data_IF_139213783362
#
_entry.id   IF_139213783362
#
_cell.length_a   1.000
_cell.length_b   1.000
_cell.length_c   1.000
_cell.angle_alpha   90.00
_cell.angle_beta   90.00
_cell.angle_gamma   90.00
#
_symmetry.space_group_name_H-M   'P 1'
#
loop_
_entity.id
_entity.type
_entity.pdbx_description
1 polymer ?
#
# COMPACT_ATOMS: atom_id res chain seq x y z
N UNK A 1 -10.53 20.32 6.88
CA UNK A 1 -9.58 21.00 5.74
C UNK A 1 -9.01 20.12 5.04
N UNK A 2 -9.25 21.37 3.67
CA UNK A 2 -8.88 21.04 2.18
C UNK A 2 -8.15 21.09 2.11
N UNK A 3 -7.56 19.47 1.88
CA UNK A 3 -5.99 19.38 1.50
C UNK A 3 -5.43 20.01 0.15
N UNK A 4 -6.21 20.92 -0.69
CA UNK A 4 -5.77 21.01 -2.19
C UNK A 4 -6.49 22.32 -2.02
N UNK A 5 -6.52 23.20 -1.01
CA UNK A 5 -6.82 25.01 -0.92
C UNK A 5 -5.60 25.15 -1.32
N UNK A 6 -5.66 26.12 -2.23
CA UNK A 6 -4.49 26.82 -2.76
C UNK A 6 -3.42 26.81 -4.18
N UNK A 7 -4.15 25.04 -4.28
CA UNK A 7 -3.43 24.68 -5.35
C UNK A 7 -4.20 24.80 -6.98
N UNK A 8 -2.84 25.26 -7.82
CA UNK A 8 -3.08 25.30 -9.20
C UNK A 8 -4.06 24.25 -9.51
N UNK A 9 -4.36 23.40 -9.23
CA UNK A 9 -4.88 21.95 -9.84
C UNK A 9 -5.99 21.54 -9.13
N UNK A 10 -6.80 21.49 -9.75
CA UNK A 10 -7.93 20.35 -8.55
C UNK A 10 -7.63 19.22 -7.84
N UNK A 11 -8.16 18.99 -6.86
CA UNK A 11 -8.09 17.55 -6.08
C UNK A 11 -8.22 16.39 -6.74
N UNK A 12 -9.46 16.39 -7.70
CA UNK A 12 -9.60 15.43 -8.35
C UNK A 12 -8.09 15.41 -9.56
N UNK A 13 -8.07 16.43 -10.23
CA UNK A 13 -6.72 15.87 -11.16
C UNK A 13 -5.56 15.47 -10.31
N UNK A 14 -5.15 16.30 -9.21
CA UNK A 14 -4.19 15.68 -8.27
C UNK A 14 -4.51 14.08 -7.77
N UNK A 15 -5.31 13.94 -7.16
CA UNK A 15 -5.70 12.22 -6.82
C UNK A 15 -5.45 11.75 -8.07
N UNK A 16 -5.70 12.01 -9.20
CA UNK A 16 -6.10 11.32 -10.50
C UNK A 16 -4.81 10.78 -10.75
N UNK A 17 -3.69 11.82 -11.00
CA UNK A 17 -1.88 11.86 -11.22
C UNK A 17 -1.33 11.01 -10.12
N UNK A 18 -1.62 11.12 -9.38
CA UNK A 18 -1.20 10.27 -8.55
C UNK A 18 -1.62 8.59 -7.61
N UNK A 19 -2.88 8.55 -8.40
CA UNK A 19 -3.36 7.16 -8.37
C UNK A 19 -3.05 6.42 -9.75
N UNK A 20 -2.31 6.96 -11.05
CA UNK A 20 -2.12 6.34 -12.13
C UNK A 20 -0.75 6.45 -11.58
N UNK A 21 0.06 6.95 -11.41
CA UNK A 21 1.53 6.60 -10.82
C UNK A 21 1.97 5.33 -9.73
N UNK A 22 0.79 5.27 -8.84
CA UNK A 22 0.80 4.23 -7.42
C UNK A 22 0.18 2.82 -8.47
N UNK A 23 -0.20 2.88 -9.21
CA UNK A 23 -1.25 2.10 -9.68
C UNK A 23 -0.56 1.05 -10.86
N UNK A 24 -0.19 1.87 -11.77
CA UNK A 24 0.60 1.41 -12.92
C UNK A 24 2.42 1.57 -13.09
N UNK A 25 2.60 0.73 -13.43
CA UNK A 25 4.28 1.37 -13.96
C UNK A 25 5.19 1.86 -14.85
N UNK A 26 4.50 3.40 -14.71
CA UNK A 26 5.23 4.50 -15.76
C UNK A 26 5.69 5.35 -14.82
N UNK A 27 6.47 6.14 -15.61
CA UNK A 27 7.41 7.34 -15.29
C UNK A 27 6.69 8.81 -15.19
N UNK A 28 7.49 9.62 -14.66
CA UNK A 28 6.91 10.81 -14.34
C UNK A 28 6.48 11.74 -15.44
N UNK A 29 7.70 11.51 -16.49
CA UNK A 29 7.65 11.62 -17.81
C UNK A 29 5.91 11.40 -18.54
N UNK A 30 6.03 9.94 -18.63
CA UNK A 30 5.09 8.54 -19.25
C UNK A 30 3.62 9.82 -18.56
N UNK A 31 3.37 9.90 -17.15
CA UNK A 31 2.37 10.50 -16.95
C UNK A 31 2.29 12.15 -17.10
N UNK A 32 3.10 12.82 -17.49
CA UNK A 32 3.21 14.29 -17.65
C UNK A 32 2.73 14.01 -19.29
N UNK A 33 3.02 13.40 -20.08
CA UNK A 33 2.49 13.01 -21.61
C UNK A 33 1.06 12.50 -21.69
N UNK A 34 0.50 11.57 -20.90
CA UNK A 34 -0.87 11.06 -20.55
C UNK A 34 -1.77 12.47 -20.00
N UNK A 35 -1.08 13.05 -19.17
CA UNK A 35 -1.90 14.23 -18.86
C UNK A 35 -2.07 15.65 -20.07
N UNK A 36 -0.77 15.72 -20.46
CA UNK A 36 -0.86 16.63 -21.74
C UNK A 36 -2.25 16.57 -22.49
N UNK A 37 -1.97 15.04 -23.12
CA UNK A 37 -2.95 14.52 -24.03
C UNK A 37 -4.74 14.74 -23.58
N UNK A 38 -5.08 14.99 -22.15
CA UNK A 38 -6.58 15.55 -21.89
C UNK A 38 -6.31 16.76 -21.91
N UNK A 39 -5.59 17.91 -22.24
CA UNK A 39 -4.88 19.14 -21.80
C UNK A 39 -5.04 19.64 -20.34
N UNK A 40 -4.17 18.92 -19.64
CA UNK A 40 -3.58 19.35 -18.38
C UNK A 40 -1.97 18.75 -18.46
N UNK A 41 -1.65 20.59 -18.67
CA UNK A 41 -0.53 21.27 -18.57
C UNK A 41 0.46 20.85 -17.20
N UNK A 42 0.92 19.88 -16.88
CA UNK A 42 1.73 19.64 -15.81
C UNK A 42 2.91 18.93 -15.99
N UNK A 43 3.69 19.85 -15.47
CA UNK A 43 5.55 18.98 -15.50
C UNK A 43 5.44 17.94 -14.72
N UNK A 44 6.47 17.17 -14.59
CA UNK A 44 6.89 15.65 -14.19
C UNK A 44 7.26 15.92 -12.47
N UNK A 45 8.23 17.39 -12.41
CA UNK A 45 8.82 17.70 -11.14
C UNK A 45 7.21 17.80 -10.12
N UNK A 46 6.57 18.59 -10.84
CA UNK A 46 5.33 18.98 -9.83
C UNK A 46 4.70 17.60 -9.05
N UNK A 47 4.44 16.75 -10.58
CA UNK A 47 3.78 15.43 -10.39
C UNK A 47 4.86 14.49 -9.68
N UNK A 48 5.81 14.44 -9.34
CA UNK A 48 6.64 13.82 -8.64
C UNK A 48 6.46 14.13 -6.88
N UNK A 49 6.04 15.88 -7.10
CA UNK A 49 5.71 16.40 -5.31
C UNK A 49 4.60 16.33 -5.09
N UNK A 50 3.50 15.72 -5.80
CA UNK A 50 2.29 15.53 -5.51
C UNK A 50 2.40 14.08 -5.14
N UNK A 51 3.04 13.04 -5.30
CA UNK A 51 3.15 11.91 -5.25
C UNK A 51 3.87 11.76 -3.58
N UNK A 52 5.34 12.54 -3.47
CA UNK A 52 5.60 12.68 -2.48
C UNK A 52 4.51 12.90 -1.30
N UNK A 53 3.60 13.76 -1.35
CA UNK A 53 2.75 14.64 -0.25
C UNK A 53 1.58 13.25 -0.42
N UNK A 54 0.91 13.17 -1.32
CA UNK A 54 -0.42 12.16 -1.31
C UNK A 54 -0.50 10.92 -1.19
N UNK A 55 0.76 10.48 -1.56
CA UNK A 55 1.32 8.91 -1.65
C UNK A 55 0.98 8.85 -0.11
N UNK A 56 1.49 9.52 0.86
CA UNK A 56 1.50 9.24 1.98
C UNK A 56 0.26 9.39 2.96
N UNK A 57 -0.77 11.00 2.66
CA UNK A 57 -1.31 10.94 2.68
C UNK A 57 -3.35 9.88 2.24
N UNK A 58 -2.62 9.51 0.84
CA UNK A 58 -3.52 8.23 0.41
C UNK A 58 -3.80 7.03 1.55
N UNK A 59 -2.64 6.24 1.74
CA UNK A 59 -1.85 5.47 2.49
C UNK A 59 -3.01 5.20 3.96
N UNK A 60 -2.39 6.47 4.57
CA UNK A 60 -3.05 6.60 5.97
C UNK A 60 -4.17 6.67 5.57
N UNK A 61 -5.34 7.64 4.96
CA UNK A 61 -6.93 7.56 5.31
C UNK A 61 -7.29 6.00 4.47
N UNK A 62 -6.52 5.53 3.60
CA UNK A 62 -7.16 4.26 3.41
C UNK A 62 -6.93 2.85 4.16
N UNK A 63 -5.60 2.98 4.55
CA UNK A 63 -5.18 1.92 5.45
C UNK A 63 -6.31 1.38 6.64
N UNK A 64 -7.17 2.13 7.00
CA UNK A 64 -8.37 1.36 7.94
C UNK A 64 -9.28 0.95 6.89
N UNK A 65 -9.57 0.93 5.44
CA UNK A 65 -10.60 -0.02 5.05
C UNK A 65 -9.71 -1.28 4.56
N UNK A 66 -8.37 -1.17 4.78
CA UNK A 66 -8.37 -2.83 3.92
C UNK A 66 -7.29 -3.29 5.56
N UNK A 67 -7.08 -2.88 6.46
CA UNK A 67 -6.39 -3.31 7.71
C UNK A 67 -7.31 -4.55 8.75
N UNK A 68 -8.32 -5.06 8.13
CA UNK A 68 -9.64 -5.88 8.94
C UNK A 68 -9.47 -6.99 8.28
N UNK A 69 -9.65 -7.84 8.84
CA UNK A 69 -10.43 -9.31 8.59
C UNK A 69 -9.19 -10.07 7.99
N UNK A 70 -7.72 -9.86 8.34
CA UNK A 70 -6.16 -10.55 7.74
C UNK A 70 -6.39 -12.20 8.30
N UNK A 71 -5.95 -13.63 7.42
CA UNK A 71 -5.85 -14.58 7.93
C UNK A 71 -4.83 -14.31 8.68
N UNK A 72 -4.75 -15.09 10.18
CA UNK A 72 -4.05 -15.15 11.05
C UNK A 72 -2.55 -15.85 10.35
N UNK A 73 -2.14 -16.57 9.77
CA UNK A 73 -1.03 -17.16 9.17
C UNK A 73 -0.31 -15.97 8.12
N UNK A 74 0.30 -15.21 8.59
CA UNK A 74 1.42 -14.32 8.01
C UNK A 74 2.87 -14.84 6.83
N UNK A 75 2.78 -14.26 5.93
CA UNK A 75 4.28 -14.32 5.32
C UNK A 75 4.93 -13.48 5.86
N UNK A 76 6.09 -13.48 5.77
CA UNK A 76 7.27 -12.09 5.75
C UNK A 76 8.33 -13.22 4.77
N UNK A 77 8.76 -11.67 4.55
CA UNK A 77 10.27 -11.89 3.66
C UNK A 77 10.58 -10.37 3.07
N UNK A 78 11.56 -10.51 2.64
CA UNK A 78 12.10 -9.41 2.55
C UNK A 78 12.93 -9.19 0.73
N UNK A 79 12.27 -8.23 0.34
CA UNK A 79 13.18 -7.72 -1.22
C UNK A 79 14.26 -6.94 -1.07
N UNK A 80 14.46 -5.86 -2.80
CA UNK A 80 15.59 -4.82 -2.60
C UNK A 80 14.96 -3.88 -3.12
N UNK A 81 15.53 -2.62 -3.13
CA UNK A 81 15.26 -1.56 -3.52
C UNK A 81 16.68 -0.58 -3.39
N UNK A 82 16.79 -0.13 -4.93
CA UNK A 82 18.13 0.98 -4.62
C UNK A 82 17.45 2.44 -4.49
N UNK A 83 18.23 2.87 -3.54
CA UNK A 83 18.27 4.50 -2.84
C UNK A 83 19.61 4.76 -2.40
N UNK A 84 19.69 5.99 -3.80
CA UNK A 84 21.15 6.72 -3.78
C UNK A 84 22.09 5.55 -4.45
N UNK A 85 22.03 4.85 -5.56
CA UNK A 85 23.13 3.93 -5.77
C UNK A 85 22.74 2.44 -5.13
N UNK A 86 22.34 2.54 -3.96
CA UNK A 86 22.69 1.50 -2.83
C UNK A 86 21.22 0.94 -2.53
N UNK A 87 21.82 -0.68 -2.41
CA UNK A 87 20.54 -1.27 -1.92
C UNK A 87 19.93 -1.37 -0.48
N UNK A 88 19.03 -1.20 -0.33
CA UNK A 88 18.04 -1.13 0.95
C UNK A 88 17.31 -2.05 0.75
N UNK A 89 16.64 -2.42 1.97
CA UNK A 89 15.75 -4.12 2.51
C UNK A 89 13.98 -3.64 2.51
N UNK A 90 13.73 -3.86 1.90
CA UNK A 90 12.04 -3.68 1.60
C UNK A 90 11.37 -5.24 2.41
N UNK A 91 11.06 -5.13 4.04
CA UNK A 91 10.53 -6.11 4.95
C UNK A 91 8.99 -5.86 3.89
N UNK A 92 8.14 -7.22 4.04
CA UNK A 92 7.19 -6.95 3.93
C UNK A 92 6.14 -8.18 4.44
N UNK A 93 5.05 -7.87 4.49
CA UNK A 93 4.02 -8.84 5.13
C UNK A 93 2.86 -9.26 4.15
N UNK A 94 2.39 -9.84 4.07
CA UNK A 94 1.24 -10.68 3.37
C UNK A 94 0.67 -11.64 4.22
N UNK A 95 -0.81 -12.07 4.19
CA UNK A 95 -1.56 -13.00 4.56
C UNK A 95 -1.56 -14.39 3.63
N UNK A 96 -2.15 -15.37 4.31
CA UNK A 96 -2.41 -16.41 3.28
C UNK A 96 -2.72 -16.32 2.63
N UNK A 97 -3.93 -15.27 1.95
CA UNK A 97 -4.53 -15.15 0.81
C UNK A 97 -3.54 -13.99 -0.08
N UNK A 98 -2.65 -13.81 0.48
CA UNK A 98 -1.66 -12.78 -0.29
C UNK A 98 -2.26 -11.38 0.11
N UNK A 99 -3.03 -11.03 0.78
CA UNK A 99 -3.73 -9.80 1.05
C UNK A 99 -2.16 -8.63 2.14
N UNK A 100 -2.18 -7.59 1.80
CA UNK A 100 -0.62 -6.73 2.15
C UNK A 100 -1.23 -6.54 3.43
N UNK A 101 -0.57 -7.04 4.30
CA UNK A 101 -0.03 -6.29 5.91
C UNK A 101 -0.02 -5.42 6.50
N UNK A 102 1.81 -5.18 6.03
CA UNK A 102 2.43 -4.29 6.30
C UNK A 102 3.90 -4.39 5.37
N UNK A 103 4.62 -3.00 5.24
CA UNK A 103 6.11 -3.23 4.79
C UNK A 103 7.18 -2.05 5.53
N UNK A 104 8.23 -2.34 5.81
CA UNK A 104 9.50 -1.09 6.68
C UNK A 104 10.27 -1.50 5.54
N UNK A 105 10.96 -0.44 5.37
CA UNK A 105 11.95 0.12 3.89
C UNK A 105 13.17 0.10 5.58
N UNK A 106 14.19 -0.52 5.29
CA UNK A 106 15.40 -0.39 6.15
C UNK A 106 16.94 -0.54 5.38
N UNK A 107 17.65 0.67 6.02
CA UNK A 107 19.01 0.53 5.16
C UNK A 107 20.01 -0.70 5.02
N UNK A 108 19.69 -1.69 6.49
CA UNK A 108 20.29 -2.98 6.88
C UNK A 108 19.34 -4.32 6.94
N UNK A 109 19.99 -5.20 6.33
CA UNK A 109 19.43 -6.23 6.72
C UNK A 109 19.70 -6.53 8.21
N UNK A 110 18.95 -6.53 9.26
CA UNK A 110 19.37 -7.11 10.52
C UNK A 110 18.17 -7.98 11.33
N UNK A 111 18.32 -8.83 12.11
CA UNK A 111 17.14 -8.73 13.37
C UNK A 111 16.61 -7.44 14.20
N UNK A 112 17.46 -6.08 14.32
CA UNK A 112 16.46 -5.22 14.53
C UNK A 112 15.81 -4.56 13.82
N UNK A 113 15.86 -4.50 12.45
CA UNK A 113 15.17 -3.95 11.41
C UNK A 113 13.99 -4.90 11.32
N UNK A 114 14.18 -6.12 11.36
CA UNK A 114 12.87 -7.57 11.44
C UNK A 114 12.20 -7.42 12.71
N UNK A 115 12.51 -7.22 13.63
CA UNK A 115 12.31 -6.60 14.92
C UNK A 115 10.78 -5.77 15.04
N UNK A 116 11.36 -4.24 14.41
CA UNK A 116 10.88 -2.83 14.00
C UNK A 116 10.09 -2.77 13.02
N UNK A 117 9.93 -4.23 12.04
CA UNK A 117 9.11 -4.24 11.06
C UNK A 117 7.75 -4.76 11.76
N UNK A 118 8.04 -6.00 12.22
CA UNK A 118 6.94 -6.88 12.92
C UNK A 118 6.32 -6.01 14.07
N UNK A 119 7.19 -5.34 14.82
CA UNK A 119 6.63 -4.50 15.70
C UNK A 119 5.10 -3.26 15.16
N UNK A 120 6.06 -2.92 13.84
CA UNK A 120 4.87 -2.16 13.19
C UNK A 120 4.07 -2.63 12.66
N UNK A 121 3.92 -3.86 11.92
CA UNK A 121 2.53 -4.41 11.66
C UNK A 121 1.89 -4.97 12.49
N UNK A 122 2.45 -5.75 14.20
CA UNK A 122 1.61 -5.89 14.94
C UNK A 122 0.93 -4.04 15.68
N UNK A 123 0.98 -2.92 15.31
CA UNK A 123 0.71 -1.97 16.07
C UNK A 123 -0.68 -1.84 16.01
N UNK A 124 -1.62 -1.85 16.90
CA UNK A 124 -2.74 -1.54 17.10
C UNK A 124 -3.48 -2.23 16.72
N UNK A 125 -2.85 -3.75 16.38
CA UNK A 125 -3.83 -5.25 16.50
C UNK A 125 -4.46 -5.37 18.07
N UNK A 126 -5.47 -5.47 17.79
CA UNK A 126 -5.77 -6.69 19.33
C UNK A 126 -5.63 -7.87 18.81
N UNK A 127 -5.73 -8.86 20.12
CA UNK A 127 -4.78 -9.30 20.58
C UNK A 127 -5.39 -10.92 19.65
N UNK A 128 -6.70 -11.05 19.21
CA UNK A 128 -7.46 -11.97 18.13
C UNK A 128 -6.95 -11.49 17.05
N UNK A 129 -6.67 -10.05 16.59
CA UNK A 129 -5.92 -10.10 15.14
C UNK A 129 -4.49 -10.47 14.70
N UNK A 130 -3.95 -10.79 15.89
CA UNK A 130 -2.39 -11.25 16.02
C UNK A 130 -2.23 -12.34 15.18
N UNK A 131 -0.98 -12.56 14.53
CA UNK A 131 -0.64 -14.06 13.59
C UNK A 131 -0.75 -14.78 14.26
N UNK A 132 -1.69 -16.00 14.22
CA UNK A 132 -1.25 -17.26 15.15
C UNK A 132 0.16 -18.12 14.55
N UNK A 133 0.42 -17.82 12.91
CA UNK A 133 1.37 -18.22 12.43
C UNK A 133 2.53 -17.40 11.87
N UNK A 134 3.35 -17.45 11.68
CA UNK A 134 4.41 -16.46 10.84
C UNK A 134 5.40 -17.49 9.89
N UNK A 135 5.35 -17.13 8.61
CA UNK A 135 5.77 -18.08 8.11
C UNK A 135 7.07 -17.01 7.14
N UNK A 136 8.06 -17.64 7.15
CA UNK A 136 10.06 -16.74 6.91
C UNK A 136 10.41 -17.77 6.30
N UNK A 137 11.45 -17.31 5.20
CA UNK A 137 12.78 -18.01 5.09
C UNK A 137 13.38 -18.43 6.20
N UNK A 138 14.70 -19.21 5.76
CA UNK A 138 15.39 -19.43 6.74
C UNK A 138 16.31 -18.57 7.48
N UNK A 139 16.30 -17.05 6.94
CA UNK A 139 16.83 -16.01 7.64
C UNK A 139 17.48 -15.97 9.13
N UNK A 140 17.88 -15.67 10.02
CA UNK A 140 18.11 -15.91 11.23
C UNK A 140 17.65 -14.53 11.97
N UNK A 141 17.38 -13.70 11.35
CA UNK A 141 17.15 -12.05 11.52
C UNK A 141 15.77 -12.30 11.57
N UNK A 142 14.71 -12.98 11.20
CA UNK A 142 13.65 -13.47 11.92
C UNK A 142 13.22 -13.92 12.91
N UNK A 143 13.86 -15.16 13.14
CA UNK A 143 13.70 -15.89 14.37
C UNK A 143 14.32 -14.94 15.66
N UNK A 144 15.22 -14.75 15.80
CA UNK A 144 15.79 -13.59 16.88
C UNK A 144 14.89 -12.60 16.96
N UNK A 145 14.43 -11.77 15.71
CA UNK A 145 12.95 -10.44 16.16
C UNK A 145 12.03 -11.14 17.01
N UNK A 146 11.42 -12.52 16.46
CA UNK A 146 10.47 -13.10 17.11
C UNK A 146 10.08 -13.21 18.51
N UNK A 147 11.21 -13.86 18.62
CA UNK A 147 12.01 -14.35 19.85
C UNK A 147 11.50 -13.11 20.99
N UNK A 148 12.07 -11.74 20.59
CA UNK A 148 12.26 -10.63 21.74
C UNK A 148 10.72 -10.39 21.27
N UNK A 149 10.11 -10.36 20.54
CA UNK A 149 8.87 -9.94 20.55
C UNK A 149 7.53 -10.62 21.43
N UNK A 150 7.76 -12.13 21.14
CA UNK A 150 6.93 -13.24 22.08
C UNK A 150 7.68 -12.36 23.78
N UNK A 151 8.91 -12.81 24.34
CA UNK A 151 9.37 -11.99 25.23
C UNK A 151 8.61 -10.63 26.05
N UNK A 152 8.92 -9.83 24.79
CA UNK A 152 8.52 -8.82 25.14
C UNK A 152 6.46 -8.47 25.65
N UNK A 153 5.68 -9.41 25.48
CA UNK A 153 4.30 -9.75 25.32
C UNK A 153 3.61 -9.22 24.40
N UNK A 154 4.43 -8.80 23.14
CA UNK A 154 3.80 -7.82 21.56
C UNK A 154 3.12 -9.16 20.85
N UNK A 155 3.73 -10.46 20.53
CA UNK A 155 2.97 -11.66 20.25
C UNK A 155 3.45 -12.61 21.13
N UNK A 156 1.87 -13.26 21.15
CA UNK A 156 2.01 -14.27 22.09
C UNK A 156 2.81 -15.52 21.61
N UNK A 157 3.32 -16.09 23.18
CA UNK A 157 3.89 -17.36 23.02
C UNK A 157 3.97 -18.11 22.34
N UNK A 158 2.61 -18.61 22.12
CA UNK A 158 2.05 -19.91 21.33
C UNK A 158 2.64 -19.27 19.86
N UNK A 159 2.49 -18.27 19.64
CA UNK A 159 2.60 -17.95 17.68
C UNK A 159 3.47 -19.19 17.14
N UNK A 160 3.70 -19.89 16.14
CA UNK A 160 3.97 -20.68 15.67
C UNK A 160 5.09 -19.64 14.81
N UNK A 161 6.57 -20.24 14.78
CA UNK A 161 7.34 -19.84 14.21
C UNK A 161 7.53 -20.77 13.14
N UNK A 162 7.59 -20.67 11.44
CA UNK A 162 7.55 -21.74 10.43
C UNK A 162 8.59 -21.32 9.50
N UNK A 163 9.66 -22.30 9.20
CA UNK A 163 10.62 -21.41 8.50
C UNK A 163 10.49 -22.25 7.00
N UNK A 164 9.44 -22.45 6.11
CA UNK A 164 8.78 -23.30 5.26
C UNK A 164 9.60 -22.53 3.83
N UNK A 165 10.05 -22.94 2.88
CA UNK A 165 10.31 -21.54 1.74
C UNK A 165 9.39 -21.87 0.92
N UNK A 166 8.38 -22.90 0.39
CA UNK A 166 7.52 -22.50 -0.63
C UNK A 166 6.18 -21.94 -0.47
N UNK A 167 5.80 -22.16 1.33
CA UNK A 167 4.86 -21.53 1.44
C UNK A 167 5.06 -19.23 1.08
N UNK A 168 6.31 -19.21 0.98
CA UNK A 168 6.61 -17.95 0.77
C UNK A 168 6.49 -17.47 -0.79
N UNK A 169 6.35 -18.67 -1.48
CA UNK A 169 5.59 -18.39 -3.47
C UNK A 169 4.55 -17.16 -3.53
N UNK A 170 3.90 -17.44 -2.66
CA UNK A 170 2.29 -16.14 -2.56
C UNK A 170 3.34 -14.63 -2.58
N UNK A 171 4.35 -14.85 -1.38
CA UNK A 171 5.01 -13.21 -1.42
C UNK A 171 5.95 -13.13 -2.20
N UNK A 172 6.87 -14.06 -2.52
CA UNK A 172 7.86 -13.57 -3.81
C UNK A 172 6.70 -13.18 -4.97
N UNK A 173 5.65 -14.05 -5.41
CA UNK A 173 5.03 -12.99 -6.60
C UNK A 173 4.62 -12.39 -6.64
N UNK A 174 3.94 -11.73 -5.05
CA UNK A 174 3.93 -10.30 -4.69
C UNK A 174 4.75 -9.41 -4.92
N UNK A 175 5.83 -9.74 -4.37
CA UNK A 175 7.48 -8.88 -5.04
C UNK A 175 7.66 -8.62 -6.15
N UNK A 176 7.49 -9.63 -7.49
CA UNK A 176 7.55 -9.30 -8.78
C UNK A 176 6.53 -8.02 -9.47
N UNK A 177 5.50 -8.16 -8.90
CA UNK A 177 4.46 -7.17 -8.62
C UNK A 177 4.73 -5.90 -8.32
N UNK A 178 5.35 -5.62 -7.54
CA UNK A 178 5.91 -4.03 -7.12
C UNK A 178 6.59 -3.87 -7.34
N UNK A 179 7.84 -4.85 -7.96
CA UNK A 179 8.81 -4.68 -8.37
C UNK A 179 8.40 -4.15 -9.92
N UNK A 180 7.65 -4.26 -10.66
CA UNK A 180 6.95 -3.71 -12.01
C UNK A 180 6.65 -1.86 -11.64
N UNK A 181 6.34 -1.40 -10.56
CA UNK A 181 5.98 -0.62 -10.14
C UNK A 181 7.05 0.51 -10.00
N UNK A 182 8.05 -0.46 -9.01
CA UNK A 182 9.33 -0.06 -9.21
C UNK A 182 10.14 0.68 -10.42
N UNK A 183 10.04 -0.31 -11.29
CA UNK A 183 11.31 -0.22 -12.45
C UNK A 183 11.63 0.98 -13.19
N UNK A 184 10.19 1.88 -13.52
CA UNK A 184 10.29 2.76 -14.22
C UNK A 184 11.38 4.19 -13.45
N UNK A 185 11.12 4.29 -12.08
CA UNK A 185 11.89 4.90 -10.78
C UNK A 185 13.28 5.19 -11.02
N UNK A 186 14.11 4.13 -11.72
CA UNK A 186 15.07 3.50 -11.72
C UNK A 186 16.35 3.92 -10.22
N UNK A 187 15.62 4.19 -9.27
CA UNK A 187 15.85 4.44 -7.99
C UNK A 187 15.55 5.44 -7.32
N UNK A 188 15.60 5.53 -5.77
CA UNK A 188 15.53 6.74 -5.31
C UNK A 188 15.91 7.09 -4.63
N UNK A 189 15.72 8.96 -4.53
CA UNK A 189 16.63 9.39 -4.14
C UNK A 189 17.72 9.80 -2.75
N UNK A 190 16.45 9.02 -2.04
CA UNK A 190 16.46 9.11 -0.57
C UNK A 190 15.57 7.82 -0.23
N UNK A 191 15.71 7.43 1.21
CA UNK A 191 14.76 6.62 2.09
C UNK A 191 13.29 7.46 2.36
N UNK A 192 13.51 8.52 2.66
CA UNK A 192 11.69 8.94 2.76
C UNK A 192 11.35 9.24 1.49
N UNK A 193 11.51 9.50 0.29
CA UNK A 193 11.13 9.83 -0.70
C UNK A 193 10.66 8.32 -1.21
N UNK A 194 11.34 7.25 -0.80
CA UNK A 194 11.58 5.82 -1.33
C UNK A 194 9.69 5.59 -0.06
N UNK A 195 10.47 5.71 0.16
CA UNK A 195 9.31 5.00 1.59
C UNK A 195 8.07 6.08 1.43
N UNK A 196 7.33 7.04 1.16
CA UNK A 196 6.39 7.82 0.63
C UNK A 196 6.12 7.23 -0.90
N UNK A 197 6.86 6.86 -1.88
CA UNK A 197 6.12 6.81 -3.03
C UNK A 197 5.88 4.73 -3.40
N UNK A 198 6.51 3.70 -2.04
CA UNK A 198 6.24 2.69 -1.84
C UNK A 198 4.85 2.44 -1.13
N UNK A 199 4.35 3.34 0.01
CA UNK A 199 3.41 3.71 0.71
C UNK A 199 2.58 3.66 -0.30
N UNK A 200 2.56 4.69 -1.51
CA UNK A 200 1.22 4.99 -2.56
C UNK A 200 1.26 3.64 -3.39
N UNK A 201 2.24 2.69 -3.81
CA UNK A 201 2.33 1.39 -4.18
C UNK A 201 1.49 0.65 -3.62
N UNK A 202 1.68 0.36 -2.21
CA UNK A 202 1.11 -0.64 -1.84
C UNK A 202 -0.21 -0.30 -1.12
N UNK A 203 -0.65 1.02 -1.31
CA UNK A 203 -1.99 1.48 -1.08
C UNK A 203 -2.96 1.19 -2.17
N UNK A 204 -2.53 1.19 -3.19
CA UNK A 204 -2.92 0.87 -4.64
C UNK A 204 -2.88 -0.93 -4.68
N UNK A 205 -2.13 -1.19 -4.36
CA UNK A 205 -1.75 -2.88 -4.34
C UNK A 205 -2.90 -3.27 -3.82
N UNK A 206 -3.24 -2.97 -2.18
CA UNK A 206 -4.27 -3.34 -1.68
C UNK A 206 -5.61 -3.14 -2.40
N UNK A 207 -5.59 -1.95 -2.68
CA UNK A 207 -7.20 -1.89 -3.34
C UNK A 207 -7.17 -2.67 -4.66
N UNK A 208 -6.09 -2.80 -5.17
CA UNK A 208 -6.09 -3.91 -6.36
C UNK A 208 -6.31 -5.20 -6.22
N UNK A 209 -5.88 -5.38 -4.93
CA UNK A 209 -6.30 -7.15 -4.37
C UNK A 209 -7.55 -7.24 -3.99
N UNK A 210 -8.59 -6.37 -3.93
CA UNK A 210 -9.69 -6.16 -3.22
C UNK A 210 -10.06 -5.85 -1.76
N UNK A 211 -9.20 -5.45 -1.53
CA UNK A 211 -8.64 -5.76 0.14
C UNK A 211 -9.91 -4.64 0.77
N UNK A 212 -10.05 -3.64 0.11
CA UNK A 212 -11.43 -2.71 0.52
C UNK A 212 -12.37 -2.62 -0.12
N UNK A 213 -12.40 -3.65 -1.37
CA UNK A 213 -13.86 -3.93 -1.96
C UNK A 213 -15.23 -3.48 -1.27
N UNK A 214 -15.70 -4.33 0.24
CA UNK A 214 -16.39 -3.71 0.87
C UNK A 214 -17.03 -2.65 1.18
N UNK A 215 -15.95 -2.14 0.94
CA UNK A 215 -16.30 -0.22 0.86
C UNK A 215 -16.66 0.55 -0.36
N UNK A 216 -16.07 -0.53 -1.26
CA UNK A 216 -16.77 0.17 -2.40
C UNK A 216 -18.04 -0.17 -2.95
N UNK A 217 -18.67 0.93 -3.56
CA UNK A 217 -20.14 1.11 -3.75
C UNK A 217 -20.14 0.50 -4.84
N UNK A 218 -19.44 1.14 -5.89
CA UNK A 218 -19.32 0.37 -7.72
C UNK A 218 -18.44 -0.59 -7.90
N UNK A 219 -18.36 -1.11 -8.09
CA UNK A 219 -17.78 -2.53 -8.63
C UNK A 219 -16.84 -2.36 -10.03
N UNK A 220 -15.56 -2.65 -9.48
CA UNK A 220 -14.75 -2.78 -10.58
C UNK A 220 -13.42 -0.88 -9.97
N UNK A 221 -12.75 -0.53 -11.14
CA UNK A 221 -11.94 0.29 -11.01
C UNK A 221 -12.65 1.70 -10.21
N UNK A 222 -14.06 2.09 -10.71
CA UNK A 222 -14.13 3.33 -10.10
C UNK A 222 -14.59 3.37 -8.71
N UNK A 223 -14.83 2.14 -8.34
CA UNK A 223 -15.49 2.12 -6.62
C UNK A 223 -14.14 2.32 -6.16
N UNK A 224 -12.70 1.60 -6.71
CA UNK A 224 -11.40 2.06 -6.17
C UNK A 224 -11.54 3.95 -5.98
N UNK A 225 -11.87 4.55 -7.14
CA UNK A 225 -12.08 6.07 -8.09
C UNK A 225 -12.69 6.42 -6.79
N UNK A 226 -13.89 6.26 -6.67
CA UNK A 226 -15.09 6.94 -5.80
C UNK A 226 -14.18 6.74 -4.28
N UNK A 227 -13.52 5.46 -3.41
CA UNK A 227 -12.90 5.62 -2.61
C UNK A 227 -12.00 6.36 -2.01
N UNK A 228 -11.08 6.08 -3.22
CA UNK A 228 -10.53 7.21 -2.63
C UNK A 228 -10.71 8.73 -2.86
N UNK A 229 -11.50 9.35 -3.56
CA UNK A 229 -12.13 10.97 -3.59
C UNK A 229 -12.53 11.02 -2.06
N UNK A 230 -13.57 10.00 -2.16
CA UNK A 230 -14.20 10.18 -0.96
C UNK A 230 -13.16 10.39 0.81
N UNK A 231 -12.54 9.41 0.24
CA UNK A 231 -10.88 9.43 1.68
C UNK A 231 -10.72 11.17 2.04
N UNK A 232 -10.58 12.16 0.74
CA UNK A 232 -9.88 13.14 0.49
C UNK A 232 -11.02 13.95 0.41
N UNK A 233 -12.14 13.85 0.89
CA UNK A 233 -13.55 14.68 0.80
C UNK A 233 -13.17 15.72 -0.34
N UNK A 234 -13.39 14.80 -1.40
CA UNK A 234 -13.23 15.68 -2.76
C UNK A 234 -14.72 14.86 -3.95
N UNK A 235 -15.15 13.59 -3.66
CA UNK A 235 -16.28 13.07 -4.44
C UNK A 235 -17.39 12.99 -3.67
N UNK A 236 -18.54 12.71 -4.32
CA UNK A 236 -19.75 12.61 -3.72
C UNK A 236 -19.64 12.00 -2.39
N UNK A 237 -20.75 12.62 -1.56
CA UNK A 237 -20.57 11.29 0.31
C UNK A 237 -21.44 9.60 -0.55
N UNK A 238 -21.23 8.94 0.24
CA UNK A 238 -21.28 7.47 0.28
C UNK A 238 -23.55 7.68 0.28
N UNK A 239 -23.96 8.70 0.80
CA UNK A 239 -25.04 8.16 0.42
C UNK A 239 -25.42 8.82 -1.33
N UNK A 240 -24.94 9.93 -1.83
CA UNK A 240 -25.36 10.54 -2.48
C UNK A 240 -24.95 9.82 -3.90
N UNK A 241 -23.61 9.10 -3.42
CA UNK A 241 -23.43 8.01 -4.51
C UNK A 241 -24.53 7.07 -4.66
N UNK A 242 -24.64 6.43 -3.67
CA UNK A 242 -26.01 5.15 -3.73
C UNK A 242 -27.42 5.87 -3.97
N UNK A 243 -27.79 7.07 -3.75
CA UNK A 243 -28.87 7.29 -4.06
C UNK A 243 -29.09 7.72 -5.74
N UNK A 244 -27.42 8.05 -6.38
CA UNK A 244 -27.81 8.20 -7.60
C UNK A 244 -27.68 6.70 -8.37
N UNK A 245 -26.80 5.82 -7.83
CA UNK A 245 -26.66 4.30 -8.49
C UNK A 245 -28.49 3.61 -8.09
N UNK A 246 -29.30 3.48 -7.23
CA UNK A 246 -30.40 3.36 -7.41
C UNK A 246 -31.58 3.89 -8.36
N UNK A 247 -31.28 5.61 -8.63
CA UNK A 247 -32.19 6.03 -9.74
C UNK A 247 -31.59 5.83 -10.70
N UNK A 248 -30.27 5.71 -11.02
CA UNK A 248 -30.33 5.32 -12.44
C UNK A 248 -30.47 3.60 -12.73
N UNK A 249 -30.82 2.68 -11.68
CA UNK A 249 -30.55 1.15 -11.74
C UNK A 249 -32.78 1.16 -11.85
N UNK A 250 -33.46 2.16 -11.17
CA UNK A 250 -34.93 2.43 -11.31
C UNK A 250 -35.47 2.80 -12.97
N UNK A 251 -34.52 4.00 -13.09
CA UNK A 251 -34.87 4.51 -14.69
C UNK A 251 -34.49 3.53 -15.87
N UNK A 252 -33.67 2.91 -15.64
CA UNK A 252 -32.78 1.67 -16.54
C UNK A 252 -33.89 0.22 -16.58
N UNK A 253 -34.46 -0.10 -15.41
CA UNK A 253 -35.49 -0.84 -15.53
C UNK A 253 -37.02 -0.77 -15.97
N UNK A 254 -37.11 0.58 -16.21
CA UNK A 254 -38.55 0.98 -17.00
C UNK A 254 -38.32 1.07 -18.06
#
# INVERSE_FOLDING_TARGET
MDDFKGRHFTGGVILWAVRWYCRYGISYRDLEEMLAERGIDVDHTTIYRWVQRYALEMEKRLRWFWRRGFDLSWRLDETYVKVRGRWAYLYRAVDKRGDTIDFYLSPTRSAKAAKRFLGKALRGLKDWEKPTKLNTDKAPSYGAAIAELKREGKLAPETEHRQVKYLNNVLEADHGKLKILIKPVRGFKSMPTAYATIKGFEAMRALRKGQARPWCLQPGIMGEVRLVERAFGIGPSALTETLTMLTQHFTNAA
#
